data_IF_502403376378
#
_entry.id   IF_502403376378
#
_cell.length_a   1.000
_cell.length_b   1.000
_cell.length_c   1.000
_cell.angle_alpha   90.00
_cell.angle_beta   90.00
_cell.angle_gamma   90.00
#
_symmetry.space_group_name_H-M   'P 1'
#
loop_
_entity.id
_entity.type
_entity.pdbx_description
1 polymer ?
#
# COMPACT_ATOMS: atom_id res chain seq x y z
N UNK A 1 -14.24 42.80 17.11
CA UNK A 1 -15.13 42.95 15.75
C UNK A 1 -15.59 41.16 15.84
N UNK A 2 -16.97 40.73 16.80
CA UNK A 2 -17.19 39.24 16.96
C UNK A 2 -17.93 38.70 15.74
N UNK A 3 -17.29 37.85 15.60
CA UNK A 3 -17.90 37.04 14.73
C UNK A 3 -18.44 35.86 14.61
N UNK A 4 -20.04 36.19 14.41
CA UNK A 4 -20.84 35.23 14.57
C UNK A 4 -21.64 34.51 13.62
N UNK A 5 -20.69 32.87 14.02
CA UNK A 5 -21.03 32.56 12.75
C UNK A 5 -22.49 31.16 13.16
N UNK A 6 -23.05 31.70 12.56
CA UNK A 6 -24.49 31.15 12.21
C UNK A 6 -24.45 29.47 12.35
N UNK A 7 -25.46 28.54 13.08
CA UNK A 7 -25.33 27.06 13.26
C UNK A 7 -25.58 26.52 11.91
N UNK A 8 -26.52 27.13 10.22
CA UNK A 8 -26.52 27.15 9.45
C UNK A 8 -25.31 26.42 8.74
N UNK A 9 -24.05 27.64 9.01
CA UNK A 9 -22.57 27.92 8.47
C UNK A 9 -21.68 26.46 8.80
N UNK A 10 -22.27 26.10 10.12
CA UNK A 10 -21.59 25.97 10.40
C UNK A 10 -22.32 23.72 10.79
N UNK A 11 -23.46 23.49 10.34
CA UNK A 11 -23.59 22.49 9.76
C UNK A 11 -23.03 22.15 8.04
N UNK A 12 -23.44 23.48 7.43
CA UNK A 12 -22.73 23.10 6.25
C UNK A 12 -21.14 22.78 5.77
N UNK A 13 -20.35 23.34 6.47
CA UNK A 13 -19.23 23.28 6.94
C UNK A 13 -18.73 21.91 6.87
N UNK A 14 -19.36 21.31 8.14
CA UNK A 14 -19.58 19.72 8.38
C UNK A 14 -19.84 18.78 6.97
N UNK A 15 -20.78 19.14 6.34
CA UNK A 15 -21.24 18.27 5.16
C UNK A 15 -20.09 18.47 3.86
N UNK A 16 -19.71 19.57 4.12
CA UNK A 16 -18.28 19.97 2.72
C UNK A 16 -17.04 19.01 3.09
N UNK A 17 -16.68 18.55 4.41
CA UNK A 17 -15.40 18.35 5.04
C UNK A 17 -15.86 16.76 4.60
N UNK A 18 -16.89 15.96 4.65
CA UNK A 18 -17.15 14.54 4.88
C UNK A 18 -17.22 14.42 2.85
N UNK A 19 -16.77 14.90 1.77
CA UNK A 19 -16.58 14.58 0.21
C UNK A 19 -15.76 13.74 0.42
N UNK A 20 -15.64 12.28 -0.03
CA UNK A 20 -14.93 11.44 0.08
C UNK A 20 -14.56 11.61 -1.37
N UNK A 21 -13.33 11.62 -1.88
CA UNK A 21 -12.52 12.46 -3.19
C UNK A 21 -12.15 10.84 -4.24
N UNK A 22 -13.21 11.05 -5.38
CA UNK A 22 -12.41 10.03 -6.18
C UNK A 22 -11.16 9.95 -6.36
N UNK A 23 -10.31 8.66 -6.02
CA UNK A 23 -9.21 7.99 -5.98
C UNK A 23 -8.45 7.38 -7.40
N UNK A 24 -7.41 7.71 -7.64
CA UNK A 24 -6.50 7.10 -8.53
C UNK A 24 -5.70 6.19 -8.10
N UNK A 25 -6.00 4.69 -8.85
CA UNK A 25 -5.56 3.67 -8.62
C UNK A 25 -4.96 2.76 -9.93
N UNK A 26 -3.71 2.66 -9.86
CA UNK A 26 -2.41 1.85 -10.89
C UNK A 26 -3.45 0.17 -10.81
N UNK A 27 -3.68 -0.27 -11.56
CA UNK A 27 -3.71 -1.81 -11.66
C UNK A 27 -2.18 -2.95 -12.73
N UNK A 28 -1.84 -3.31 -11.92
CA UNK A 28 -1.25 -4.31 -12.58
C UNK A 28 -0.72 -5.76 -12.54
N UNK A 29 -0.16 -6.82 -13.68
CA UNK A 29 -0.62 -7.76 -13.61
C UNK A 29 -1.09 -8.51 -14.73
N UNK A 30 -1.81 -9.92 -14.39
CA UNK A 30 -2.34 -10.87 -15.12
C UNK A 30 -3.95 -10.09 -14.84
N UNK A 31 -4.43 -9.14 -15.84
CA UNK A 31 -6.03 -9.06 -15.85
C UNK A 31 -5.93 -8.12 -17.10
N UNK A 32 -7.56 -8.34 -17.19
CA UNK A 32 -7.81 -7.33 -18.79
C UNK A 32 -8.05 -5.98 -18.64
N UNK A 33 -7.87 -5.38 -17.18
CA UNK A 33 -7.90 -3.83 -17.25
C UNK A 33 -6.69 -3.57 -16.19
N UNK A 34 -5.71 -3.20 -17.08
CA UNK A 34 -4.35 -2.49 -16.30
C UNK A 34 -4.67 -1.02 -16.67
N UNK A 35 -3.63 -0.46 -16.10
CA UNK A 35 -3.35 0.89 -15.90
C UNK A 35 -3.85 1.54 -15.27
N UNK A 36 -4.16 2.88 -15.09
CA UNK A 36 -4.26 3.85 -14.19
C UNK A 36 -5.96 3.99 -14.30
N UNK A 37 -6.54 3.33 -13.32
CA UNK A 37 -7.52 4.05 -13.42
C UNK A 37 -8.31 4.82 -11.89
N UNK A 38 -9.50 5.46 -12.23
CA UNK A 38 -9.70 6.55 -11.35
C UNK A 38 -11.22 5.99 -10.88
N UNK A 39 -11.32 5.58 -9.26
CA UNK A 39 -11.97 4.92 -8.67
C UNK A 39 -13.09 5.94 -8.06
N UNK A 40 -14.71 5.22 -7.65
CA UNK A 40 -15.48 6.61 -6.99
C UNK A 40 -14.67 6.41 -5.28
N UNK A 41 -14.97 7.57 -4.73
CA UNK A 41 -14.36 8.11 -3.54
C UNK A 41 -14.80 7.07 -2.10
N UNK A 42 -16.07 6.16 -2.40
CA UNK A 42 -16.34 5.32 -1.45
C UNK A 42 -16.12 3.56 -2.07
N UNK A 43 -15.11 3.72 -3.14
CA UNK A 43 -14.33 2.40 -3.77
C UNK A 43 -13.97 1.41 -2.52
N UNK A 44 -14.08 0.32 -2.59
CA UNK A 44 -13.76 -0.85 -1.58
C UNK A 44 -12.29 -1.46 -2.46
N UNK A 45 -11.57 -2.05 -2.08
CA UNK A 45 -10.87 -2.91 -2.81
C UNK A 45 -11.14 -3.72 -3.44
N UNK A 46 -12.65 -4.56 -3.29
CA UNK A 46 -13.09 -5.22 -3.73
C UNK A 46 -13.89 -4.65 -5.30
N UNK A 47 -14.36 -3.34 -5.58
CA UNK A 47 -14.30 -3.03 -6.57
C UNK A 47 -13.27 -2.69 -7.83
N UNK A 48 -12.11 -2.55 -7.28
CA UNK A 48 -10.87 -2.57 -8.06
C UNK A 48 -10.17 -3.69 -8.74
N UNK A 49 -10.51 -5.24 -7.92
CA UNK A 49 -10.63 -6.35 -8.59
C UNK A 49 -11.47 -6.49 -9.74
N UNK A 50 -12.94 -6.01 -9.08
CA UNK A 50 -13.67 -6.19 -10.28
C UNK A 50 -13.79 -5.65 -11.71
N UNK A 51 -13.10 -4.79 -11.29
CA UNK A 51 -12.88 -3.61 -12.52
C UNK A 51 -11.61 -3.74 -13.10
N UNK A 52 -10.92 -4.69 -12.48
CA UNK A 52 -9.53 -5.19 -12.85
C UNK A 52 -9.75 -6.31 -14.22
N UNK A 53 -11.06 -7.08 -13.76
CA UNK A 53 -11.13 -8.63 -14.55
C UNK A 53 -9.89 -9.38 -14.72
N UNK A 54 -9.23 -10.10 -13.06
CA UNK A 54 -8.21 -10.73 -13.62
C UNK A 54 -8.78 -11.91 -14.17
N UNK A 55 -7.51 -12.79 -15.19
CA UNK A 55 -7.41 -13.28 -16.04
C UNK A 55 -7.40 -15.01 -15.52
N UNK A 56 -7.69 -16.10 -16.01
CA UNK A 56 -7.44 -17.12 -15.36
C UNK A 56 -6.18 -17.92 -15.05
N UNK A 57 -4.86 -17.01 -15.74
CA UNK A 57 -3.19 -17.48 -15.04
C UNK A 57 -3.36 -16.36 -13.92
N UNK A 58 -4.30 -15.34 -13.45
CA UNK A 58 -3.95 -14.69 -12.21
C UNK A 58 -3.77 -15.37 -10.78
N UNK A 59 -2.14 -15.24 -10.66
CA UNK A 59 -2.96 -15.66 -8.75
C UNK A 59 -3.45 -14.77 -7.68
N UNK A 60 -5.01 -14.98 -7.83
CA UNK A 60 -5.39 -13.75 -7.22
C UNK A 60 -4.75 -13.97 -4.85
N UNK A 61 -4.76 -15.13 -5.08
CA UNK A 61 -4.10 -15.26 -3.52
C UNK A 61 -3.05 -14.51 -3.17
N UNK A 62 -1.77 -14.19 -4.30
CA UNK A 62 -0.43 -13.01 -4.32
C UNK A 62 -0.98 -11.79 -4.21
N UNK A 63 -2.58 -11.51 -4.46
CA UNK A 63 -2.62 -9.88 -4.77
C UNK A 63 -2.16 -9.16 -3.89
N UNK A 64 -1.42 -8.04 -3.85
CA UNK A 64 -0.99 -7.19 -3.24
C UNK A 64 -2.55 -5.86 -3.38
N UNK A 65 -2.06 -4.76 -1.94
CA UNK A 65 -2.81 -3.75 -2.31
C UNK A 65 -1.59 -2.83 -1.76
N UNK A 66 -1.16 -2.13 -2.56
CA UNK A 66 -0.13 -1.01 -2.44
C UNK A 66 -0.39 0.01 -2.33
N UNK A 67 -0.37 0.80 -1.57
CA UNK A 67 -0.30 2.67 -1.23
C UNK A 67 0.89 3.96 -1.12
N UNK A 68 1.15 4.53 -1.46
CA UNK A 68 2.27 5.45 -1.88
C UNK A 68 2.43 5.93 0.08
N UNK A 69 1.73 6.44 0.32
CA UNK A 69 2.17 6.58 1.82
C UNK A 69 2.90 5.42 2.85
N UNK A 70 2.88 4.14 2.28
CA UNK A 70 3.38 3.31 3.10
C UNK A 70 4.73 2.65 2.51
N UNK A 71 5.58 3.37 1.62
CA UNK A 71 6.44 2.54 0.32
C UNK A 71 7.65 2.97 1.22
N UNK A 72 7.75 4.05 2.12
CA UNK A 72 8.90 4.55 2.55
C UNK A 72 9.34 3.83 3.73
N UNK A 73 7.91 3.88 4.24
CA UNK A 73 7.99 2.72 5.46
C UNK A 73 8.63 0.78 5.04
N UNK A 74 8.01 0.67 4.09
CA UNK A 74 8.54 -0.68 3.49
C UNK A 74 9.81 -0.69 3.28
N UNK A 75 10.28 0.38 2.47
CA UNK A 75 11.70 0.21 2.27
C UNK A 75 12.60 0.53 3.20
N UNK A 76 12.42 1.21 4.46
CA UNK A 76 13.16 1.03 5.91
C UNK A 76 13.17 -0.11 6.38
N UNK A 77 12.06 -0.77 6.18
CA UNK A 77 11.99 -2.29 7.17
C UNK A 77 12.87 -2.62 6.40
N UNK A 78 13.00 -3.34 4.92
CA UNK A 78 13.41 -3.75 4.04
C UNK A 78 15.06 -3.71 4.48
N UNK A 79 15.63 -2.43 4.79
CA UNK A 79 17.07 -1.74 4.78
C UNK A 79 17.33 -2.57 6.05
N UNK A 80 16.41 -2.16 7.39
CA UNK A 80 16.51 -3.03 8.47
C UNK A 80 16.61 -4.64 8.36
N UNK A 81 16.11 -4.91 8.02
CA UNK A 81 16.32 -6.95 7.60
C UNK A 81 17.46 -6.60 6.95
N UNK A 82 18.02 -6.37 6.16
CA UNK A 82 19.24 -6.61 5.11
C UNK A 82 20.41 -5.80 5.87
N UNK A 83 20.32 -5.31 6.67
CA UNK A 83 21.64 -4.35 7.19
C UNK A 83 21.21 -5.79 8.88
N UNK A 84 20.84 -6.20 9.32
CA UNK A 84 20.60 -7.30 10.19
C UNK A 84 21.04 -8.73 10.52
N UNK A 85 20.61 -9.07 9.14
CA UNK A 85 20.84 -10.06 8.55
C UNK A 85 22.65 -9.50 7.97
N UNK A 86 23.07 -8.75 7.27
CA UNK A 86 24.37 -7.70 7.00
C UNK A 86 25.48 -8.46 8.45
N UNK A 87 25.12 -8.06 9.41
CA UNK A 87 25.36 -8.39 10.79
C UNK A 87 25.62 -9.45 11.24
N UNK A 88 24.64 -10.33 11.25
CA UNK A 88 24.16 -11.84 11.50
C UNK A 88 25.13 -13.16 11.02
N UNK A 89 25.42 -12.28 9.33
CA UNK A 89 26.55 -13.33 8.71
C UNK A 89 28.76 -13.02 8.78
N UNK A 90 28.10 -11.82 9.84
CA UNK A 90 29.27 -12.11 10.15
C UNK A 90 29.54 -12.96 11.80
N UNK A 91 28.62 -13.53 11.99
CA UNK A 91 28.79 -13.89 13.88
C UNK A 91 29.88 -15.10 13.49
N UNK A 92 31.02 -15.65 14.30
CA UNK A 92 31.45 -16.83 14.80
C UNK A 92 30.81 -17.50 14.59
N UNK A 93 29.36 -17.96 15.11
CA UNK A 93 28.34 -18.97 14.96
C UNK A 93 28.63 -19.38 13.55
N UNK A 94 29.00 -20.84 13.16
CA UNK A 94 28.94 -20.48 11.61
C UNK A 94 28.12 -21.37 10.80
N UNK A 95 26.94 -21.45 12.33
CA UNK A 95 25.54 -22.14 11.28
C UNK A 95 24.57 -20.72 11.46
N UNK A 96 24.40 -20.11 12.58
CA UNK A 96 24.22 -18.59 12.16
C UNK A 96 24.64 -17.80 11.07
N UNK A 97 25.81 -18.04 10.64
CA UNK A 97 26.70 -17.08 9.52
C UNK A 97 25.83 -17.91 7.93
N UNK A 98 26.18 -19.08 7.87
CA UNK A 98 25.20 -19.53 6.83
C UNK A 98 23.60 -19.34 6.65
N UNK A 99 22.74 -19.45 7.68
CA UNK A 99 21.67 -19.27 7.53
C UNK A 99 21.42 -17.55 7.50
N UNK A 100 22.25 -16.84 7.94
CA UNK A 100 21.81 -14.87 7.50
C UNK A 100 22.34 -14.68 6.22
N UNK A 101 23.50 -15.34 5.58
CA UNK A 101 23.61 -15.46 4.25
C UNK A 101 22.51 -16.27 3.28
N UNK A 102 22.74 -17.14 3.43
CA UNK A 102 20.67 -17.50 2.88
C UNK A 102 20.07 -16.34 3.09
N UNK A 103 19.59 -16.05 4.14
CA UNK A 103 18.45 -14.94 3.88
C UNK A 103 18.83 -13.48 3.22
N UNK A 104 19.86 -13.86 3.75
CA UNK A 104 20.41 -11.91 2.50
C UNK A 104 20.07 -12.30 0.90
N UNK A 105 20.62 -13.37 0.55
CA UNK A 105 20.25 -14.04 -0.71
C UNK A 105 18.94 -14.00 -0.87
N UNK A 106 18.31 -13.87 -0.30
CA UNK A 106 16.70 -14.12 -0.64
C UNK A 106 15.91 -12.92 -0.43
N UNK A 107 16.42 -11.51 -0.07
CA UNK A 107 15.80 -10.25 0.92
C UNK A 107 16.55 -8.95 -1.26
#
# INVERSE_FOLDING_TARGET
MTFRLSGAAIFAALFAASAAQATEVRIEGAAETTGTRVMPANARLADALLLARPSADAYLLGASFERPQAIEGQVRLRAGLQYGAGQLAEASDTQLSALARTLQAWL
#
